data_IF_697017099373
#
_entry.id   IF_697017099373
#
_cell.length_a   1.000
_cell.length_b   1.000
_cell.length_c   1.000
_cell.angle_alpha   90.00
_cell.angle_beta   90.00
_cell.angle_gamma   90.00
#
_symmetry.space_group_name_H-M   'P 1'
#
loop_
_entity.id
_entity.type
_entity.pdbx_description
1 polymer ?
#
# COMPACT_ATOMS: atom_id res chain seq x y z
N UNK A 1 -12.70 -15.21 -0.59
CA UNK A 1 -11.63 -15.73 -1.78
C UNK A 1 -12.23 -15.52 -3.07
N UNK A 2 -13.25 -15.46 -3.86
CA UNK A 2 -13.58 -15.04 -4.98
C UNK A 2 -13.02 -13.45 -5.34
N UNK A 3 -13.05 -12.76 -4.49
CA UNK A 3 -13.06 -11.19 -4.42
C UNK A 3 -11.69 -10.79 -4.31
N UNK A 4 -10.26 -12.21 -4.33
CA UNK A 4 -8.88 -11.80 -3.87
C UNK A 4 -8.52 -12.20 -4.79
N UNK A 5 -8.66 -13.42 -5.34
CA UNK A 5 -8.61 -13.95 -7.13
C UNK A 5 -8.87 -13.59 -8.21
N UNK A 6 -9.91 -12.57 -7.86
CA UNK A 6 -10.41 -11.39 -9.17
C UNK A 6 -9.37 -10.63 -9.26
N UNK A 7 -8.85 -9.78 -7.68
CA UNK A 7 -7.84 -8.93 -7.56
C UNK A 7 -6.79 -9.20 -7.72
N UNK A 8 -6.32 -10.42 -7.81
CA UNK A 8 -5.24 -10.40 -8.32
C UNK A 8 -5.13 -10.91 -10.19
N UNK A 9 -6.40 -11.12 -10.71
CA UNK A 9 -6.33 -11.00 -12.27
C UNK A 9 -6.19 -9.56 -12.62
N UNK A 10 -7.07 -8.51 -11.63
CA UNK A 10 -7.19 -7.20 -12.29
C UNK A 10 -5.99 -6.68 -12.17
N UNK A 11 -4.99 -7.14 -11.04
CA UNK A 11 -3.48 -6.35 -10.86
C UNK A 11 -2.96 -7.19 -12.30
N UNK A 12 -2.86 -8.10 -12.40
CA UNK A 12 -2.25 -8.86 -13.72
C UNK A 12 -2.19 -8.19 -15.32
N UNK A 13 -3.98 -7.80 -15.24
CA UNK A 13 -4.65 -7.01 -16.52
C UNK A 13 -3.38 -6.03 -16.69
N UNK A 14 -3.55 -5.01 -15.19
CA UNK A 14 -3.08 -3.79 -14.63
C UNK A 14 -1.51 -3.49 -15.40
N UNK A 15 -0.81 -4.60 -14.89
CA UNK A 15 0.90 -4.59 -15.14
C UNK A 15 1.22 -5.00 -16.45
N UNK A 16 -0.12 -5.19 -17.39
CA UNK A 16 0.45 -6.39 -18.91
C UNK A 16 -0.61 -5.28 -19.81
N UNK A 17 -0.73 -4.06 -19.42
CA UNK A 17 -1.39 -2.84 -19.89
C UNK A 17 -0.26 -2.12 -20.68
N UNK A 18 0.04 -1.91 -21.61
CA UNK A 18 1.26 -0.48 -22.32
C UNK A 18 0.91 0.64 -21.96
N UNK A 19 1.37 1.30 -21.04
CA UNK A 19 0.93 2.76 -20.47
C UNK A 19 1.91 3.21 -21.14
N UNK A 20 2.16 4.58 -21.85
CA UNK A 20 2.86 5.61 -21.91
C UNK A 20 3.93 6.10 -20.56
N UNK A 21 4.99 6.11 -20.47
CA UNK A 21 6.31 6.21 -19.57
C UNK A 21 5.77 7.14 -18.98
N UNK A 22 5.50 8.54 -19.85
CA UNK A 22 4.86 9.41 -18.85
C UNK A 22 3.51 9.41 -18.01
N UNK A 23 2.51 8.44 -18.60
CA UNK A 23 1.25 7.93 -18.32
C UNK A 23 1.50 7.26 -16.86
N UNK A 24 2.77 6.26 -17.17
CA UNK A 24 2.89 5.74 -15.74
C UNK A 24 3.61 5.99 -14.41
N UNK A 25 4.22 6.67 -15.16
CA UNK A 25 5.49 8.07 -13.99
C UNK A 25 4.49 8.94 -13.35
N UNK A 26 3.12 9.59 -13.95
CA UNK A 26 2.60 10.82 -13.51
C UNK A 26 1.70 9.93 -12.75
N UNK A 27 0.84 9.05 -13.02
CA UNK A 27 -0.17 8.06 -12.22
C UNK A 27 0.47 7.78 -10.96
N UNK A 28 1.72 7.21 -11.01
CA UNK A 28 2.38 6.31 -10.06
C UNK A 28 2.96 7.67 -8.85
N UNK A 29 3.38 8.61 -9.54
CA UNK A 29 3.71 10.07 -8.49
C UNK A 29 2.44 10.25 -7.79
N UNK A 30 1.05 10.63 -8.88
CA UNK A 30 0.15 11.21 -7.99
C UNK A 30 -0.29 10.13 -7.03
N UNK A 31 -0.24 9.08 -7.50
CA UNK A 31 -0.78 8.27 -6.45
C UNK A 31 0.15 7.93 -5.15
N UNK A 32 1.66 8.43 -4.64
CA UNK A 32 2.54 8.43 -4.33
C UNK A 32 1.96 9.31 -3.52
N UNK A 33 2.09 10.60 -3.62
CA UNK A 33 1.93 12.13 -3.16
C UNK A 33 0.26 11.70 -2.48
N UNK A 34 -0.57 11.38 -3.06
CA UNK A 34 -2.19 11.60 -2.48
C UNK A 34 -1.90 10.33 -1.31
N UNK A 35 -1.72 9.11 -1.20
CA UNK A 35 -1.33 8.49 -0.37
C UNK A 35 -0.35 8.56 1.06
N UNK A 36 1.19 9.26 0.37
CA UNK A 36 1.20 9.76 1.48
C UNK A 36 0.30 11.16 2.61
N UNK A 37 -0.27 12.05 1.91
CA UNK A 37 -1.13 12.84 2.13
C UNK A 37 -2.14 12.31 3.29
N UNK A 38 -2.76 11.19 2.69
CA UNK A 38 -3.72 10.36 3.20
C UNK A 38 -3.23 9.86 4.60
N UNK A 39 -2.26 9.16 4.53
CA UNK A 39 -1.38 8.38 5.64
C UNK A 39 -0.58 9.35 6.58
N UNK A 40 -0.13 10.67 6.01
CA UNK A 40 0.38 11.17 6.97
C UNK A 40 0.20 11.50 8.55
N UNK A 41 -1.56 12.03 8.76
CA UNK A 41 -1.91 11.69 10.14
C UNK A 41 -2.00 11.02 10.72
N UNK A 42 -2.00 9.26 10.25
CA UNK A 42 -1.43 8.23 10.90
C UNK A 42 -0.07 7.92 11.56
N UNK A 43 0.72 8.41 10.19
CA UNK A 43 2.04 8.25 10.80
C UNK A 43 2.83 9.03 11.75
N UNK A 44 1.81 10.50 11.85
CA UNK A 44 2.46 11.46 13.14
C UNK A 44 1.87 11.00 14.53
N UNK A 45 0.54 10.42 14.14
CA UNK A 45 0.02 9.96 15.48
C UNK A 45 0.78 8.76 16.36
N UNK A 46 1.30 7.61 15.20
CA UNK A 46 2.16 6.42 15.64
C UNK A 46 3.38 7.14 15.92
N UNK A 47 4.17 8.30 15.84
CA UNK A 47 5.32 8.40 16.11
C UNK A 47 5.27 9.35 17.18
N UNK A 48 4.32 9.92 17.53
CA UNK A 48 3.78 10.15 18.85
C UNK A 48 3.77 9.22 19.80
N UNK A 49 3.22 8.31 19.37
CA UNK A 49 2.59 7.50 20.17
C UNK A 49 3.81 6.31 20.65
N UNK A 50 5.15 6.30 19.90
CA UNK A 50 5.97 5.69 20.02
C UNK A 50 7.24 6.39 21.62
N UNK A 51 6.78 7.66 20.86
CA UNK A 51 7.76 8.84 21.73
C UNK A 51 7.32 8.68 23.68
N UNK A 52 5.87 8.66 23.26
CA UNK A 52 5.50 8.57 24.65
C UNK A 52 5.28 7.42 25.68
N UNK A 53 5.37 6.00 25.00
CA UNK A 53 4.94 4.78 25.02
C UNK A 53 6.27 3.64 24.63
N UNK A 54 6.91 3.88 24.17
CA UNK A 54 7.91 3.28 23.58
C UNK A 54 9.12 2.79 24.44
N UNK A 55 9.20 2.79 25.99
CA UNK A 55 9.95 1.85 27.12
C UNK A 55 9.13 0.79 27.62
N UNK A 56 7.80 0.35 27.33
CA UNK A 56 7.16 -0.47 27.71
C UNK A 56 6.86 -1.82 26.09
N UNK A 57 7.58 -2.45 26.91
CA UNK A 57 7.95 -3.72 25.87
C UNK A 57 6.51 -4.37 25.27
N UNK A 58 5.74 -4.66 25.77
CA UNK A 58 4.51 -4.99 25.64
C UNK A 58 3.57 -4.21 24.62
N UNK A 59 3.95 -2.75 24.99
CA UNK A 59 2.96 -1.78 23.78
C UNK A 59 3.82 -1.59 22.36
N UNK A 60 4.92 -1.92 22.61
CA UNK A 60 5.92 -1.70 21.25
C UNK A 60 5.97 -3.07 20.43
N UNK A 61 5.14 -4.25 20.64
CA UNK A 61 4.86 -5.43 20.20
C UNK A 61 3.27 -5.27 19.15
N UNK A 62 2.17 -4.38 20.13
CA UNK A 62 1.23 -4.10 19.68
C UNK A 62 1.58 -3.39 18.79
N UNK A 63 1.98 -1.95 18.79
CA UNK A 63 3.04 -1.15 17.98
C UNK A 63 3.58 -1.56 16.87
N UNK A 64 4.18 -2.52 16.33
CA UNK A 64 4.40 -3.05 15.54
C UNK A 64 3.12 -3.70 14.57
N UNK A 65 2.46 -4.11 14.88
CA UNK A 65 1.47 -4.86 14.39
C UNK A 65 0.71 -3.79 13.79
N UNK A 66 0.45 -2.53 14.48
CA UNK A 66 -0.61 -1.93 13.91
C UNK A 66 0.43 -0.80 12.90
N UNK A 67 1.80 -0.43 12.72
CA UNK A 67 2.59 -0.37 11.98
C UNK A 67 2.55 -0.87 10.74
N UNK A 68 2.64 -2.47 11.07
CA UNK A 68 2.32 -3.74 9.58
C UNK A 68 1.21 -3.66 8.88
N UNK A 69 0.23 -3.54 9.45
CA UNK A 69 -1.49 -3.01 9.28
C UNK A 69 -1.35 -1.82 8.76
N UNK A 70 -0.79 -1.01 9.31
CA UNK A 70 -0.85 0.78 8.26
C UNK A 70 -0.34 0.34 6.87
N UNK A 71 1.10 -0.16 7.09
CA UNK A 71 2.23 -0.25 5.53
C UNK A 71 0.92 -1.43 4.53
N UNK A 72 0.39 -2.23 5.00
CA UNK A 72 -0.32 -2.94 4.31
C UNK A 72 -1.95 -2.34 3.59
N UNK A 73 -2.23 -1.31 4.60
CA UNK A 73 -2.80 -0.67 3.82
C UNK A 73 -2.81 0.60 2.87
N UNK A 74 -1.96 0.86 3.20
CA UNK A 74 -0.54 1.76 2.74
C UNK A 74 -0.50 1.55 0.80
N UNK A 75 -0.11 0.58 0.86
CA UNK A 75 0.25 -0.47 -0.19
C UNK A 75 -0.94 -0.55 -1.02
N UNK A 76 -2.34 -1.17 -0.68
CA UNK A 76 -3.96 -1.43 -0.77
C UNK A 76 -4.11 0.26 -1.56
N UNK A 77 -4.41 1.45 -0.96
CA UNK A 77 -4.53 2.38 -1.23
C UNK A 77 -3.58 2.87 -2.47
N UNK A 78 -2.43 2.74 -2.48
CA UNK A 78 -1.25 3.12 -3.33
C UNK A 78 -1.68 2.99 -4.90
N UNK A 79 -1.95 1.29 -4.84
CA UNK A 79 -2.05 0.55 -6.09
C UNK A 79 -3.33 0.86 -6.92
N UNK A 80 -4.66 1.08 -5.47
CA UNK A 80 -5.46 1.47 -6.22
C UNK A 80 -5.88 2.41 -6.99
N UNK A 81 -5.19 3.94 -6.56
CA UNK A 81 -4.98 5.08 -6.82
C UNK A 81 -4.27 5.53 -7.82
N UNK A 82 -3.01 4.27 -8.34
CA UNK A 82 -2.51 4.23 -8.98
C UNK A 82 -2.83 3.80 -10.68
N UNK A 83 -4.18 2.76 -10.22
CA UNK A 83 -4.93 2.35 -11.40
C UNK A 83 -5.85 3.21 -11.82
N UNK A 84 -6.49 4.11 -10.73
CA UNK A 84 -7.25 5.27 -10.96
C UNK A 84 -6.74 6.31 -11.74
N UNK A 85 -5.70 6.65 -11.59
CA UNK A 85 -5.14 8.32 -11.93
C UNK A 85 -4.67 7.32 -13.50
N UNK A 86 -4.11 6.35 -13.64
CA UNK A 86 -3.96 5.59 -15.27
C UNK A 86 -5.20 5.67 -15.48
N UNK A 87 -5.96 5.13 -15.48
CA UNK A 87 -7.79 5.41 -16.18
C UNK A 87 -8.09 7.07 -16.52
N UNK A 88 -7.70 7.98 -15.36
CA UNK A 88 -8.46 9.14 -15.94
C UNK A 88 -6.74 9.73 -16.56
N UNK A 89 -5.92 9.34 -16.90
CA UNK A 89 -4.78 9.52 -17.86
C UNK A 89 -5.00 9.32 -19.11
N UNK A 90 -5.35 8.15 -19.36
CA UNK A 90 -5.72 7.52 -20.59
C UNK A 90 -7.24 6.72 -20.63
N UNK A 91 -7.93 7.65 -21.36
CA UNK A 91 -9.64 7.83 -21.04
C UNK A 91 -10.19 6.78 -22.32
N UNK A 92 -9.26 6.50 -23.36
CA UNK A 92 -9.11 6.59 -24.76
C UNK A 92 -8.82 4.75 -24.25
N UNK A 93 -7.84 3.94 -23.68
CA UNK A 93 -7.84 2.98 -23.15
C UNK A 93 -8.56 1.91 -23.00
N UNK A 94 -9.47 1.64 -23.64
CA UNK A 94 -10.54 0.11 -23.49
C UNK A 94 -10.00 -0.97 -22.19
N UNK A 95 -8.76 -1.60 -22.55
CA UNK A 95 -8.60 -2.74 -21.86
C UNK A 95 -8.14 -1.94 -20.25
N UNK A 96 -7.41 -0.69 -20.33
CA UNK A 96 -7.27 -0.16 -18.75
C UNK A 96 -8.72 0.21 -18.01
N UNK A 97 -9.57 0.69 -19.08
CA UNK A 97 -10.87 1.18 -18.63
C UNK A 97 -11.51 -0.09 -17.82
N UNK A 98 -11.70 -0.89 -18.51
CA UNK A 98 -12.10 -2.45 -17.84
C UNK A 98 -11.82 -3.05 -16.57
N UNK A 99 -10.80 -2.62 -16.07
CA UNK A 99 -10.17 -3.20 -14.81
C UNK A 99 -11.00 -2.46 -13.73
N UNK A 100 -11.48 -3.36 -12.83
CA UNK A 100 -12.07 -3.28 -11.74
C UNK A 100 -11.19 -2.55 -10.58
N UNK A 101 -10.98 -1.67 -10.66
CA UNK A 101 -10.09 -1.06 -9.63
C UNK A 101 -10.15 -1.54 -8.00
N UNK A 102 -11.49 -1.23 -7.52
CA UNK A 102 -11.86 -2.18 -6.03
C UNK A 102 -11.58 -3.42 -5.99
N UNK A 103 -11.16 -4.17 -6.54
CA UNK A 103 -10.94 -5.50 -6.09
C UNK A 103 -9.04 -5.74 -6.30
N UNK A 104 -8.50 -4.57 -7.21
CA UNK A 104 -7.21 -4.73 -6.44
C UNK A 104 -6.11 -4.02 -5.31
N UNK A 105 -7.69 -3.25 -4.58
CA UNK A 105 -7.41 -2.98 -2.77
C UNK A 105 -7.28 -4.21 -2.37
N UNK A 106 -8.43 -5.07 -2.90
CA UNK A 106 -8.89 -6.03 -1.40
C UNK A 106 -7.61 -7.08 -1.60
N UNK A 107 -7.06 -7.31 -2.96
CA UNK A 107 -5.52 -7.97 -3.48
C UNK A 107 -4.67 -7.62 -2.81
N UNK A 108 -4.00 -6.31 -2.62
CA UNK A 108 -3.27 -5.85 -2.11
C UNK A 108 -2.94 -5.62 -0.95
N UNK A 109 -4.25 -5.13 -0.29
CA UNK A 109 -3.99 -5.56 0.78
C UNK A 109 -4.05 -6.56 2.07
N UNK A 110 -4.40 -7.74 1.08
CA UNK A 110 -4.07 -9.49 1.42
C UNK A 110 -3.14 -9.77 0.81
N UNK A 111 -2.01 -9.34 0.42
CA UNK A 111 -0.84 -9.53 -0.46
C UNK A 111 0.40 -10.10 0.18
N UNK A 112 0.41 -11.58 0.67
CA UNK A 112 0.99 -12.35 1.12
C UNK A 112 2.67 -11.99 1.40
N UNK A 113 2.41 -12.01 0.18
CA UNK A 113 4.26 -11.65 -0.12
C UNK A 113 4.95 -10.22 0.27
N UNK A 114 3.80 -9.15 0.34
CA UNK A 114 4.12 -7.86 0.74
C UNK A 114 3.63 -7.87 1.90
N UNK A 115 3.28 -8.40 2.70
CA UNK A 115 3.13 -9.03 4.02
C UNK A 115 3.83 -9.44 5.28
N UNK A 116 4.78 -10.52 4.42
CA UNK A 116 5.77 -11.24 4.81
C UNK A 116 7.27 -10.09 5.02
N UNK A 117 7.03 -9.63 3.60
CA UNK A 117 8.43 -9.21 2.75
C UNK A 117 8.09 -7.37 4.36
N UNK A 118 6.94 -6.63 4.26
CA UNK A 118 7.43 -5.91 5.34
C UNK A 118 6.80 -5.83 6.76
N UNK A 119 6.36 -7.28 7.38
CA UNK A 119 6.76 -7.62 8.58
C UNK A 119 8.37 -7.89 8.81
N UNK A 120 9.07 -8.91 7.46
CA UNK A 120 10.31 -8.49 8.33
C UNK A 120 11.11 -7.35 8.50
N UNK A 121 10.84 -6.79 7.21
CA UNK A 121 11.31 -5.27 7.35
C UNK A 121 11.27 -4.10 8.81
N UNK A 122 9.69 -4.39 8.88
CA UNK A 122 9.92 -3.51 10.14
C UNK A 122 10.24 -4.34 11.40
N UNK A 123 10.17 -5.70 11.41
CA UNK A 123 10.88 -6.42 12.82
C UNK A 123 12.66 -6.18 12.73
N UNK A 124 13.43 -6.25 11.53
CA UNK A 124 14.78 -6.14 11.33
C UNK A 124 14.96 -4.61 12.09
N UNK A 125 14.24 -3.17 11.17
CA UNK A 125 14.29 -2.22 11.79
C UNK A 125 14.20 -1.53 13.41
N UNK A 126 12.90 -2.52 14.13
CA UNK A 126 13.10 -2.37 15.34
C UNK A 126 14.62 -3.12 15.91
N UNK A 127 14.67 -4.34 15.50
CA UNK A 127 15.81 -4.87 15.91
C UNK A 127 17.20 -4.02 16.30
N UNK A 128 17.28 -3.29 15.25
CA UNK A 128 18.24 -2.35 14.50
C UNK A 128 18.65 -1.31 15.60
N UNK A 129 17.08 -0.64 16.31
CA UNK A 129 16.81 0.03 16.88
C UNK A 129 17.23 0.13 18.18
N UNK A 130 17.34 -1.35 19.23
CA UNK A 130 17.26 -1.87 20.41
C UNK A 130 15.95 -2.29 20.78
N UNK A 131 14.87 -2.12 19.33
CA UNK A 131 13.56 -2.28 20.46
C UNK A 131 12.90 -3.81 20.68
N UNK A 132 13.83 -4.69 20.46
CA UNK A 132 14.17 -5.87 20.26
C UNK A 132 15.20 -6.84 20.93
#
# INVERSE_FOLDING_TARGET
>A
MKKWLKGREEQRKFYGVKLGTKTNILSTLTAVLVTLILFLPLVMVFYQFIFIYGYERLVIYFYIIFVWIGVMCFNAVLNYLSVRFAKALEKQNEALQAIEEKYVVVYQLLNPGFAFAALAFIVFIAFQLGGL
#
